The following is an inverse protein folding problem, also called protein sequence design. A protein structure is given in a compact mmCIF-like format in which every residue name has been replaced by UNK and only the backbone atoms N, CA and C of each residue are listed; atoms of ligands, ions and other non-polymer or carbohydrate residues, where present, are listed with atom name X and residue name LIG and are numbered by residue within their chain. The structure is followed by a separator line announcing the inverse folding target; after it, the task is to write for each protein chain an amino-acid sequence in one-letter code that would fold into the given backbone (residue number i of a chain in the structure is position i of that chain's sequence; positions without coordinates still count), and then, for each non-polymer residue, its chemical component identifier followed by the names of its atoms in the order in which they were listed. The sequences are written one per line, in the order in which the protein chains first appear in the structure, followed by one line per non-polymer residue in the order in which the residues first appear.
data_IF_486300009393
#
_entry.id   IF_486300009393
#
_cell.length_a   1.000
_cell.length_b   1.000
_cell.length_c   1.000
_cell.angle_alpha   90.00
_cell.angle_beta   90.00
_cell.angle_gamma   90.00
#
_symmetry.space_group_name_H-M   'P 1'
#
loop_
_entity.id
_entity.type
_entity.pdbx_description
1 polymer ?
#
# COMPACT_ATOMS: atom_id res chain seq x y z
N UNK A 1 -26.16 -7.26 -14.91
CA UNK A 1 -25.40 -6.73 -13.18
C UNK A 1 -26.03 -7.73 -12.25
N UNK A 2 -24.92 -7.92 -11.52
CA UNK A 2 -25.61 -8.76 -10.17
C UNK A 2 -24.09 -9.26 -9.30
N UNK A 3 -23.20 -10.09 -9.99
CA UNK A 3 -21.87 -10.69 -8.92
C UNK A 3 -20.95 -9.42 -8.28
N UNK A 4 -20.54 -8.06 -8.95
CA UNK A 4 -19.90 -7.61 -8.53
C UNK A 4 -20.17 -6.35 -7.15
N UNK A 5 -21.32 -6.00 -7.51
CA UNK A 5 -22.47 -5.39 -6.59
C UNK A 5 -22.88 -6.28 -5.76
N UNK A 6 -23.63 -7.43 -5.97
CA UNK A 6 -23.79 -7.92 -4.60
C UNK A 6 -22.65 -8.83 -3.58
N UNK A 7 -21.38 -8.65 -4.52
CA UNK A 7 -19.76 -9.32 -3.38
C UNK A 7 -19.50 -7.38 -2.53
N UNK A 8 -19.34 -6.00 -3.23
CA UNK A 8 -19.43 -4.90 -2.60
C UNK A 8 -20.21 -5.10 -1.09
N UNK A 9 -21.50 -5.14 -1.94
CA UNK A 9 -22.56 -5.03 -0.89
C UNK A 9 -22.44 -5.74 0.29
N UNK A 10 -21.35 -7.17 0.13
CA UNK A 10 -21.59 -7.97 1.49
C UNK A 10 -20.62 -7.73 2.23
N UNK A 11 -19.23 -7.07 1.42
CA UNK A 11 -18.28 -6.43 2.47
C UNK A 11 -18.84 -4.99 2.85
N UNK A 12 -19.06 -4.30 2.81
CA UNK A 12 -19.57 -2.70 3.26
C UNK A 12 -20.49 -3.81 4.25
N UNK A 13 -21.65 -4.86 4.64
CA UNK A 13 -22.19 -5.10 5.36
C UNK A 13 -21.13 -5.45 6.40
N UNK A 14 -20.83 -6.60 6.15
CA UNK A 14 -19.88 -7.48 6.87
C UNK A 14 -19.09 -6.45 7.89
N UNK A 15 -18.02 -5.72 6.91
CA UNK A 15 -17.20 -4.76 7.69
C UNK A 15 -18.17 -3.59 8.93
N UNK A 16 -19.30 -3.14 8.21
CA UNK A 16 -19.65 -2.09 8.93
C UNK A 16 -20.61 -2.91 10.82
N UNK A 17 -20.94 -4.48 10.21
CA UNK A 17 -21.11 -4.90 11.52
C UNK A 17 -20.25 -5.35 12.97
N UNK A 18 -18.78 -5.60 12.08
CA UNK A 18 -17.33 -5.67 12.71
C UNK A 18 -17.22 -4.48 13.31
N UNK A 19 -17.22 -3.44 12.60
CA UNK A 19 -16.29 -2.25 13.07
C UNK A 19 -17.55 -1.61 14.39
N UNK A 20 -18.61 -2.31 14.38
CA UNK A 20 -19.54 -1.82 15.30
C UNK A 20 -19.67 -2.34 16.46
N UNK A 21 -19.34 -3.97 16.33
CA UNK A 21 -19.04 -4.83 17.22
C UNK A 21 -17.80 -4.47 17.90
N UNK A 22 -16.51 -4.34 17.26
CA UNK A 22 -15.10 -3.80 18.02
C UNK A 22 -15.65 -2.82 18.68
N UNK A 23 -16.05 -1.98 18.01
CA UNK A 23 -16.38 -0.33 18.85
C UNK A 23 -17.42 -0.69 20.25
N UNK A 24 -18.65 -1.35 20.03
CA UNK A 24 -19.37 -1.74 21.29
C UNK A 24 -18.46 -2.67 22.51
N UNK A 25 -17.87 -3.36 22.17
CA UNK A 25 -16.78 -4.29 22.77
C UNK A 25 -15.68 -3.57 23.56
N UNK A 26 -15.50 -1.81 22.80
CA UNK A 26 -14.53 -1.46 23.11
C UNK A 26 -15.17 -0.40 24.52
N UNK A 27 -15.96 0.18 24.54
CA UNK A 27 -16.99 0.65 25.20
C UNK A 27 -16.83 -0.14 26.55
N UNK A 28 -17.55 -1.22 26.47
CA UNK A 28 -17.93 -2.30 27.52
C UNK A 28 -16.77 -2.56 28.31
N UNK A 29 -15.50 -2.81 27.33
CA UNK A 29 -14.34 -3.40 28.64
C UNK A 29 -13.93 -2.46 28.80
N UNK A 30 -13.51 -1.11 27.90
CA UNK A 30 -12.82 -0.08 28.73
C UNK A 30 -13.31 0.32 29.82
N UNK A 31 -14.95 0.85 30.02
CA UNK A 31 -15.61 0.66 31.25
C UNK A 31 -15.50 -0.10 32.05
N UNK A 32 -15.52 -1.83 32.23
CA UNK A 32 -14.92 -2.88 33.07
C UNK A 32 -13.68 -2.42 33.40
N UNK A 33 -12.35 -2.35 32.54
CA UNK A 33 -11.35 -2.03 32.61
C UNK A 33 -10.93 -0.88 34.20
N UNK A 34 -11.70 -0.09 33.89
CA UNK A 34 -11.50 1.22 34.80
C UNK A 34 -12.25 0.84 36.42
N UNK A 35 -13.35 0.67 36.23
CA UNK A 35 -13.94 -0.07 37.43
C UNK A 35 -13.43 -1.27 38.41
N UNK A 36 -12.74 -1.84 37.72
CA UNK A 36 -12.23 -3.37 37.79
C UNK A 36 -10.71 -3.23 38.41
N UNK A 37 -10.19 -1.82 38.03
CA UNK A 37 -8.67 -1.44 38.21
C UNK A 37 -7.81 -3.05 37.07
N UNK A 38 -8.30 -3.55 36.09
CA UNK A 38 -7.74 -4.48 35.49
C UNK A 38 -7.09 -3.99 33.98
N UNK A 39 -5.77 -4.16 34.33
CA UNK A 39 -5.33 -3.78 33.23
C UNK A 39 -5.17 -4.55 32.16
N UNK A 40 -4.87 -5.54 31.69
CA UNK A 40 -5.42 -6.98 30.87
C UNK A 40 -6.68 -6.31 30.01
N UNK A 41 -7.52 -6.20 31.03
CA UNK A 41 -9.05 -5.38 30.15
C UNK A 41 -9.04 -4.41 29.37
N UNK A 42 -8.26 -3.58 29.81
CA UNK A 42 -7.81 -1.95 29.26
C UNK A 42 -7.44 -2.19 28.64
N UNK A 43 -6.39 -3.05 28.14
CA UNK A 43 -5.12 -3.22 27.26
C UNK A 43 -6.10 -4.12 25.88
N UNK A 44 -6.82 -4.91 26.47
CA UNK A 44 -8.02 -5.92 25.20
C UNK A 44 -8.74 -5.05 25.00
N UNK A 45 -9.38 -3.95 25.69
CA UNK A 45 -10.62 -2.64 25.15
C UNK A 45 -9.68 -1.95 23.82
N UNK A 46 -8.46 -1.76 24.28
CA UNK A 46 -7.87 -0.53 23.11
C UNK A 46 -7.30 -1.65 21.74
N UNK A 47 -6.82 -3.03 22.26
CA UNK A 47 -7.22 -3.69 21.02
C UNK A 47 -8.19 -3.82 20.10
N UNK A 48 -9.76 -3.67 20.58
CA UNK A 48 -10.88 -3.78 19.82
C UNK A 48 -11.01 -2.24 19.57
N UNK A 49 -10.51 -1.17 19.76
CA UNK A 49 -10.25 -0.01 19.14
C UNK A 49 -9.91 0.04 17.75
N UNK A 50 -8.73 -0.57 18.47
CA UNK A 50 -7.16 -0.48 17.26
C UNK A 50 -8.11 -1.78 15.84
N UNK A 51 -8.73 -2.90 16.14
CA UNK A 51 -9.78 -3.32 15.38
C UNK A 51 -11.02 -2.58 15.03
N UNK A 52 -11.40 -1.74 15.38
CA UNK A 52 -12.56 -0.87 14.82
C UNK A 52 -12.29 0.34 13.77
N UNK A 53 -10.87 0.70 14.52
CA UNK A 53 -10.41 1.57 13.56
C UNK A 53 -9.76 0.92 12.47
N UNK A 54 -9.11 -0.36 12.19
CA UNK A 54 -8.76 -0.89 11.02
C UNK A 54 -10.20 -1.57 9.98
N UNK A 55 -10.82 -1.63 10.63
CA UNK A 55 -12.23 -2.00 10.33
C UNK A 55 -12.71 -1.06 9.32
N UNK A 56 -13.13 0.70 10.13
CA UNK A 56 -13.04 1.94 9.61
C UNK A 56 -12.33 2.21 8.64
N UNK A 57 -11.02 1.72 8.31
CA UNK A 57 -10.30 2.41 7.47
C UNK A 57 -10.54 1.50 6.06
N UNK A 58 -10.71 0.44 6.48
CA UNK A 58 -11.11 -1.08 5.30
C UNK A 58 -13.03 -0.56 4.61
N UNK A 59 -13.54 -0.04 5.56
CA UNK A 59 -14.73 0.35 5.27
C UNK A 59 -15.21 1.99 4.50
N UNK A 60 -14.14 2.96 4.94
CA UNK A 60 -14.06 4.18 4.29
C UNK A 60 -13.61 4.50 3.64
N UNK A 61 -12.16 3.72 2.87
CA UNK A 61 -12.22 3.38 2.00
C UNK A 61 -12.81 3.49 0.46
N UNK A 62 -14.19 3.84 0.89
CA UNK A 62 -15.53 3.61 -0.34
C UNK A 62 -16.02 5.05 -0.33
N UNK A 63 -16.16 5.00 0.89
CA UNK A 63 -17.17 6.83 1.57
C UNK A 63 -16.45 7.66 1.28
N UNK A 64 -15.28 8.20 2.25
CA UNK A 64 -14.55 9.49 2.23
C UNK A 64 -14.25 9.80 0.91
N UNK A 65 -13.57 9.03 0.09
CA UNK A 65 -12.92 9.01 -1.48
C UNK A 65 -14.17 9.56 -2.29
N UNK A 66 -15.37 9.42 -1.48
CA UNK A 66 -16.70 10.14 -2.66
C UNK A 66 -16.98 11.63 -2.53
N UNK A 67 -16.28 12.15 -1.37
CA UNK A 67 -16.07 13.53 -1.58
C UNK A 67 -15.16 14.03 -2.42
N UNK A 68 -16.17 14.65 -3.74
CA UNK A 68 -15.84 15.32 -4.96
C UNK A 68 -14.55 16.14 -4.82
N UNK A 69 -13.28 16.78 -5.71
CA UNK A 69 -12.74 17.37 -5.77
C UNK A 69 -13.77 19.44 -5.88
N UNK A 70 -13.01 19.79 -4.87
CA UNK A 70 -13.76 21.00 -4.76
C UNK A 70 -12.36 21.93 -4.71
N UNK A 71 -12.38 23.44 -5.28
CA UNK A 71 -11.29 24.56 -5.46
C UNK A 71 -10.05 24.35 -4.28
N UNK A 72 -10.45 23.81 -3.22
CA UNK A 72 -9.45 23.78 -2.26
C UNK A 72 -8.64 22.49 -2.31
N UNK A 73 -9.04 21.43 -3.08
CA UNK A 73 -8.43 20.26 -3.55
C UNK A 73 -8.92 19.93 -4.77
N UNK A 74 -8.27 20.15 -5.27
CA UNK A 74 -8.67 19.45 -7.19
C UNK A 74 -8.40 18.19 -7.39
N UNK A 75 -7.64 17.41 -6.59
CA UNK A 75 -7.73 16.22 -6.68
C UNK A 75 -8.71 15.31 -5.88
N UNK A 76 -9.24 15.93 -4.87
CA UNK A 76 -10.13 15.11 -3.91
C UNK A 76 -10.09 15.17 -2.41
N UNK A 77 -10.62 14.54 -1.75
CA UNK A 77 -10.17 14.15 -0.68
C UNK A 77 -10.16 12.93 0.06
N UNK A 78 -9.73 11.88 -0.99
CA UNK A 78 -9.14 10.42 -0.66
C UNK A 78 -8.22 10.52 0.28
N UNK A 79 -7.20 11.09 0.17
CA UNK A 79 -5.95 10.85 1.01
C UNK A 79 -6.00 11.80 2.78
N UNK A 80 -7.31 12.09 2.95
CA UNK A 80 -8.22 12.51 4.07
C UNK A 80 -7.95 11.30 5.15
N UNK A 81 -8.56 10.09 4.58
CA UNK A 81 -8.83 8.99 5.27
C UNK A 81 -7.23 8.56 5.77
N UNK A 82 -6.07 8.52 5.08
CA UNK A 82 -5.30 7.92 5.73
C UNK A 82 -4.48 8.73 6.41
N UNK A 83 -4.62 10.01 6.26
CA UNK A 83 -4.58 11.28 7.52
C UNK A 83 -5.58 10.79 8.65
N UNK A 84 -7.05 10.32 8.94
CA UNK A 84 -7.56 10.24 9.51
C UNK A 84 -7.19 9.17 10.58
N UNK A 85 -6.85 8.04 9.78
CA UNK A 85 -6.18 6.88 10.34
C UNK A 85 -4.88 6.93 10.98
N UNK A 86 -4.11 7.57 10.52
CA UNK A 86 -2.63 8.05 11.05
C UNK A 86 -2.95 8.84 12.25
N UNK A 87 -4.30 9.49 12.65
CA UNK A 87 -4.33 9.88 13.79
C UNK A 87 -4.58 9.18 14.94
N UNK A 88 -5.89 8.14 14.30
CA UNK A 88 -6.22 7.15 15.33
C UNK A 88 -5.12 6.42 15.79
N UNK A 89 -3.73 5.71 15.34
CA UNK A 89 -3.28 5.00 15.46
C UNK A 89 -2.40 5.59 16.42
N UNK A 90 -2.43 7.21 16.27
CA UNK A 90 -1.29 7.58 17.94
C UNK A 90 -2.30 7.42 18.93
N UNK A 91 -3.83 8.09 19.28
CA UNK A 91 -4.22 7.74 20.28
C UNK A 91 -4.51 6.15 20.52
N UNK A 92 -4.84 5.01 19.49
CA UNK A 92 -4.08 3.50 19.63
C UNK A 92 -2.81 3.32 20.59
N UNK A 93 -1.63 4.16 20.39
CA UNK A 93 -0.09 3.55 20.57
C UNK A 93 -0.39 4.27 22.03
N UNK A 94 -0.78 5.64 22.44
CA UNK A 94 -0.56 6.63 23.49
C UNK A 94 -1.12 5.72 24.85
N UNK A 95 -2.51 4.73 24.44
CA UNK A 95 -2.95 4.14 25.13
C UNK A 95 -2.53 2.63 25.50
N UNK A 96 -1.80 2.38 24.37
CA UNK A 96 -0.95 0.95 24.43
C UNK A 96 0.24 1.16 25.50
N UNK A 97 1.11 2.26 25.38
CA UNK A 97 1.92 2.75 25.82
C UNK A 97 1.61 3.34 27.86
N UNK A 98 0.59 3.71 28.17
CA UNK A 98 -0.37 3.36 28.93
C UNK A 98 -0.29 2.62 29.65
N UNK A 99 -1.25 1.30 28.86
CA UNK A 99 -1.52 0.05 29.11
C UNK A 99 -0.54 -0.44 29.81
N UNK A 100 0.54 -0.04 29.11
CA UNK A 100 1.94 -1.03 29.55
C UNK A 100 2.69 -0.53 30.90
N UNK A 101 2.74 0.81 30.83
CA UNK A 101 3.19 1.60 32.27
C UNK A 101 2.04 1.12 33.34
N UNK A 102 0.68 0.72 33.15
CA UNK A 102 0.20 0.78 33.92
C UNK A 102 0.36 -0.92 34.09
N UNK A 103 0.57 -1.66 33.34
CA UNK A 103 1.03 -3.46 34.03
C UNK A 103 2.06 -3.15 34.08
N UNK A 104 3.54 -2.58 34.22
CA UNK A 104 4.73 -2.80 35.09
C UNK A 104 4.41 -2.03 36.17
N UNK A 105 3.92 -0.88 36.00
CA UNK A 105 3.55 -0.54 37.75
C UNK A 105 2.72 -2.02 38.59
N UNK A 106 1.89 -2.39 38.31
CA UNK A 106 1.20 -3.29 38.72
C UNK A 106 2.09 -4.81 39.47
N UNK A 107 2.93 -4.95 38.31
CA UNK A 107 4.24 -5.99 38.50
C UNK A 107 5.06 -5.01 40.33
N UNK A 108 5.56 -4.39 39.91
CA UNK A 108 6.14 -3.69 41.02
C UNK A 108 5.55 -3.52 42.18
N UNK A 109 4.31 -2.34 42.23
CA UNK A 109 3.52 -2.59 43.05
C UNK A 109 1.98 -3.05 42.84
N UNK A 110 1.32 -4.28 43.24
CA UNK A 110 0.45 -5.12 43.34
C UNK A 110 -0.31 -4.47 43.78
N UNK A 111 -1.29 -4.05 43.10
CA UNK A 111 -2.88 -3.45 43.56
C UNK A 111 -3.97 -4.67 43.61
N UNK A 112 -4.82 -4.62 44.31
CA UNK A 112 -5.68 -5.73 43.99
C UNK A 112 -6.88 -5.56 43.13
N UNK A 113 -7.18 -6.49 41.91
CA UNK A 113 -8.17 -6.36 40.76
C UNK A 113 -9.13 -6.39 42.13
N UNK A 114 -10.07 -5.81 41.90
CA UNK A 114 -12.16 -5.98 42.29
C UNK A 114 -12.41 -6.70 41.50
N UNK A 115 -12.92 -8.11 42.48
CA UNK A 115 -13.79 -9.00 42.16
C UNK A 115 -14.86 -8.91 42.41
N UNK A 116 -16.25 -8.98 40.98
CA UNK A 116 -17.26 -8.89 41.10
C UNK A 116 -17.96 -10.57 39.97
N UNK A 117 -19.00 -11.09 40.49
CA UNK A 117 -19.53 -11.74 39.30
C UNK A 117 -19.85 -11.37 38.03
N UNK A 118 -20.54 -10.43 38.33
CA UNK A 118 -20.83 -9.14 37.50
C UNK A 118 -19.53 -9.20 35.85
N UNK A 119 -18.90 -8.80 36.24
CA UNK A 119 -17.72 -8.80 35.68
C UNK A 119 -17.05 -9.78 34.41
N UNK A 120 -16.73 -10.89 35.03
CA UNK A 120 -16.88 -12.42 34.52
C UNK A 120 -18.02 -12.81 33.07
N UNK A 121 -19.06 -12.23 33.53
CA UNK A 121 -20.21 -12.31 33.06
C UNK A 121 -19.91 -10.89 31.28
N UNK A 122 -19.54 -9.70 31.77
CA UNK A 122 -19.51 -8.99 30.75
C UNK A 122 -18.36 -9.99 30.10
N UNK A 123 -17.49 -9.98 30.10
CA UNK A 123 -16.36 -11.10 29.71
C UNK A 123 -16.26 -12.15 28.71
N UNK A 124 -17.17 -12.95 29.32
CA UNK A 124 -17.82 -13.88 28.79
C UNK A 124 -18.67 -13.56 27.41
N UNK A 125 -19.67 -12.37 27.58
CA UNK A 125 -20.29 -12.32 26.58
C UNK A 125 -19.13 -11.60 25.66
N UNK A 126 -18.61 -11.26 25.63
CA UNK A 126 -17.34 -10.38 24.64
C UNK A 126 -16.67 -11.75 24.04
N UNK A 127 -16.12 -12.43 24.45
CA UNK A 127 -15.86 -13.85 23.99
C UNK A 127 -16.52 -13.87 23.18
N UNK A 128 -17.96 -14.60 23.98
CA UNK A 128 -19.45 -14.95 22.52
C UNK A 128 -19.33 -13.99 21.59
N UNK A 129 -19.76 -12.61 21.36
CA UNK A 129 -19.48 -11.94 20.69
C UNK A 129 -18.18 -11.74 19.64
N UNK A 130 -16.92 -12.25 20.26
CA UNK A 130 -16.07 -12.55 19.13
C UNK A 130 -15.81 -13.95 18.26
N UNK A 131 -16.59 -14.73 19.13
CA UNK A 131 -16.89 -16.10 18.44
C UNK A 131 -17.82 -16.23 17.81
N UNK A 132 -18.48 -15.62 17.65
CA UNK A 132 -19.78 -15.74 17.01
C UNK A 132 -19.34 -14.68 15.12
N UNK A 133 -19.06 -13.37 15.80
CA UNK A 133 -17.91 -12.67 14.72
C UNK A 133 -17.09 -13.30 13.91
N UNK A 134 -16.04 -13.97 14.64
CA UNK A 134 -15.19 -15.02 13.57
C UNK A 134 -16.14 -15.97 12.65
N UNK A 135 -16.79 -16.34 12.95
CA UNK A 135 -17.45 -17.78 13.10
C UNK A 135 -18.05 -17.03 11.45
N UNK A 136 -18.80 -15.73 11.73
CA UNK A 136 -19.58 -15.06 10.29
C UNK A 136 -18.48 -14.34 9.52
N UNK A 137 -17.73 -14.36 9.91
CA UNK A 137 -16.47 -13.48 9.08
C UNK A 137 -16.19 -14.70 8.21
N UNK A 138 -15.72 -16.05 9.15
CA UNK A 138 -15.22 -16.97 8.30
C UNK A 138 -16.27 -17.99 6.68
N UNK A 139 -17.57 -17.21 7.52
CA UNK A 139 -19.08 -17.88 6.39
C UNK A 139 -18.90 -16.88 5.87
N UNK A 140 -18.98 -15.60 5.49
CA UNK A 140 -18.52 -14.28 4.61
C UNK A 140 -17.23 -14.70 3.90
N UNK A 141 -16.21 -14.84 4.34
CA UNK A 141 -15.13 -14.67 3.28
C UNK A 141 -14.97 -16.22 2.49
N UNK A 142 -15.41 -17.84 2.69
CA UNK A 142 -15.86 -18.81 2.23
C UNK A 142 -16.98 -18.72 0.85
N UNK A 143 -17.96 -17.50 0.93
CA UNK A 143 -18.71 -17.32 0.02
C UNK A 143 -18.24 -16.31 -1.24
N UNK A 144 -17.57 -15.38 -0.58
CA UNK A 144 -16.82 -14.11 -1.68
C UNK A 144 -15.65 -14.68 -2.29
N UNK A 145 -14.80 -16.13 -1.89
CA UNK A 145 -13.49 -15.68 -1.81
C UNK A 145 -12.49 -15.10 -1.27
N UNK A 146 -12.46 -14.36 -0.13
CA UNK A 146 -12.08 -13.72 0.78
C UNK A 146 -10.99 -13.86 1.52
N UNK A 147 -9.50 -13.56 1.34
CA UNK A 147 -8.01 -13.67 1.76
C UNK A 147 -8.77 -12.78 3.32
N UNK A 148 -9.12 -11.69 3.02
CA UNK A 148 -9.10 -10.51 4.01
C UNK A 148 -9.96 -11.13 4.54
N UNK A 149 -11.39 -11.25 4.82
CA UNK A 149 -12.70 -11.83 6.43
C UNK A 149 -11.84 -13.67 6.14
N UNK A 150 -10.89 -13.89 5.75
CA UNK A 150 -10.42 -15.18 6.92
C UNK A 150 -9.42 -14.11 7.89
N UNK A 151 -8.53 -13.53 7.51
CA UNK A 151 -7.40 -12.75 8.22
C UNK A 151 -8.67 -11.94 9.38
N UNK A 152 -9.49 -11.34 8.99
CA UNK A 152 -10.32 -10.46 9.93
C UNK A 152 -11.16 -12.07 11.13
N UNK A 153 -11.16 -13.07 10.53
CA UNK A 153 -12.22 -14.05 11.54
C UNK A 153 -10.79 -14.81 12.35
N UNK A 154 -9.66 -15.10 11.80
CA UNK A 154 -8.88 -15.31 12.59
C UNK A 154 -8.29 -14.23 13.83
N UNK A 155 -7.89 -13.11 13.26
CA UNK A 155 -8.28 -11.75 14.58
C UNK A 155 -9.18 -12.15 15.37
N UNK A 156 -10.55 -12.09 14.76
CA UNK A 156 -11.55 -12.25 16.23
C UNK A 156 -11.43 -13.61 16.83
N UNK A 157 -10.60 -14.41 16.73
CA UNK A 157 -10.44 -15.69 17.27
C UNK A 157 -9.63 -15.24 18.34
N UNK A 158 -8.36 -14.88 17.88
CA UNK A 158 -7.22 -14.37 18.45
C UNK A 158 -7.83 -13.48 19.82
N UNK A 159 -8.75 -12.51 19.93
CA UNK A 159 -9.29 -11.49 20.94
C UNK A 159 -10.31 -12.37 21.45
N UNK A 160 -11.17 -13.50 21.09
CA UNK A 160 -11.64 -14.56 22.05
C UNK A 160 -10.53 -14.54 23.15
N UNK A 161 -9.49 -15.37 22.37
CA UNK A 161 -8.19 -15.82 23.59
C UNK A 161 -7.62 -14.74 24.52
N UNK A 162 -7.35 -13.87 23.51
CA UNK A 162 -6.52 -12.20 24.87
C UNK A 162 -7.89 -12.06 25.74
N UNK A 163 -9.21 -11.95 25.48
CA UNK A 163 -10.17 -11.56 26.35
C UNK A 163 -10.41 -12.79 27.27
N UNK A 164 -10.55 -14.30 26.28
CA UNK A 164 -10.27 -14.92 28.16
C UNK A 164 -9.19 -15.55 28.65
N UNK A 165 -7.84 -14.70 28.13
CA UNK A 165 -6.59 -14.79 29.41
C UNK A 165 -7.16 -13.73 30.12
N UNK A 166 -7.61 -12.49 30.25
CA UNK A 166 -8.25 -11.61 31.06
C UNK A 166 -9.13 -12.10 31.93
N UNK A 167 -10.09 -12.65 31.40
CA UNK A 167 -11.48 -13.66 32.28
C UNK A 167 -10.75 -14.55 32.92
N UNK A 168 -9.71 -15.60 32.31
CA UNK A 168 -8.74 -16.26 33.36
C UNK A 168 -7.93 -15.67 34.28
N UNK A 169 -7.52 -14.70 34.25
CA UNK A 169 -6.50 -14.06 35.12
C UNK A 169 -7.40 -13.62 36.22
N UNK A 170 -8.66 -13.13 36.09
CA UNK A 170 -9.80 -12.81 37.28
C UNK A 170 -10.32 -13.74 37.64
N UNK A 171 -10.45 -14.79 37.26
CA UNK A 171 -10.97 -16.02 37.80
C UNK A 171 -9.61 -16.66 38.95
N UNK A 172 -8.40 -16.79 38.07
CA UNK A 172 -6.80 -17.25 39.15
C UNK A 172 -7.12 -16.40 40.48
N UNK A 173 -7.57 -14.70 40.37
CA UNK A 173 -7.74 -14.01 41.71
C UNK A 173 -8.75 -14.27 42.06
N UNK A 174 -10.04 -14.29 41.27
CA UNK A 174 -11.28 -14.77 43.01
C UNK A 174 -11.01 -15.62 43.17
N UNK A 175 -10.38 -17.22 43.09
CA UNK A 175 -10.23 -18.44 43.84
C UNK A 175 -8.74 -18.45 44.16
N UNK A 176 -7.94 -18.28 44.00
CA UNK A 176 -6.56 -18.42 44.64
C UNK A 176 -5.85 -17.08 45.05
N UNK A 177 -6.59 -15.63 44.74
CA UNK A 177 -5.89 -14.62 44.74
C UNK A 177 -4.56 -14.78 44.62
N UNK A 178 -4.26 -14.47 43.08
CA UNK A 178 -2.93 -14.82 42.53
C UNK A 178 -2.94 -13.51 41.70
N UNK A 179 -2.52 -12.35 41.78
CA UNK A 179 -2.87 -11.40 40.66
C UNK A 179 -2.30 -11.71 39.33
N UNK A 180 -2.68 -12.10 38.30
CA UNK A 180 -2.11 -12.80 37.26
C UNK A 180 -1.96 -11.56 35.92
N UNK A 181 -3.27 -10.29 36.26
CA UNK A 181 -3.43 -9.29 35.60
C UNK A 181 -2.60 -8.95 35.03
N UNK A 182 -1.64 -8.21 35.47
CA UNK A 182 -0.41 -7.58 35.88
C UNK A 182 0.58 -8.34 34.27
N UNK A 183 0.76 -9.28 34.46
CA UNK A 183 1.21 -10.14 33.30
C UNK A 183 0.58 -10.59 31.64
N UNK A 184 -0.61 -10.63 32.02
CA UNK A 184 -1.28 -10.70 31.11
C UNK A 184 -1.66 -9.36 30.27
N UNK A 185 -1.49 -7.73 30.76
CA UNK A 185 -1.97 -6.88 30.92
C UNK A 185 -0.76 -6.07 30.14
N UNK A 186 0.67 -7.00 30.35
CA UNK A 186 1.80 -6.32 29.40
C UNK A 186 2.57 -7.41 28.29
N UNK A 187 1.46 -8.56 28.15
CA UNK A 187 1.76 -8.95 26.75
C UNK A 187 0.68 -8.94 25.76
N UNK A 188 -0.64 -8.29 26.58
CA UNK A 188 -1.42 -7.75 25.46
C UNK A 188 -1.15 -6.38 25.50
N UNK A 189 -0.84 -5.61 26.19
CA UNK A 189 -0.16 -3.55 25.96
C UNK A 189 0.64 -3.46 24.60
N UNK A 190 1.84 -4.52 24.72
CA UNK A 190 2.50 -4.57 23.42
C UNK A 190 2.33 -5.54 22.17
N UNK A 191 1.33 -5.95 22.43
CA UNK A 191 0.46 -6.47 21.11
C UNK A 191 -0.55 -4.90 20.69
N UNK A 192 -1.24 -4.64 21.59
CA UNK A 192 -1.59 -3.33 20.79
C UNK A 192 -0.93 -2.36 20.63
N UNK A 193 0.52 -1.85 21.01
CA UNK A 193 1.52 -1.24 20.69
C UNK A 193 1.66 -1.55 19.38
N UNK A 194 2.18 -2.43 18.93
CA UNK A 194 2.36 -3.56 17.71
C UNK A 194 1.45 -3.25 16.81
N UNK A 195 0.41 -3.27 16.85
CA UNK A 195 -0.52 -3.15 16.31
C UNK A 195 -0.83 -1.40 15.42
N UNK A 196 -0.78 -0.82 16.86
CA UNK A 196 -0.89 0.66 16.88
C UNK A 196 0.82 1.20 15.50
N UNK A 197 1.88 0.43 15.55
CA UNK A 197 2.50 1.04 14.51
C UNK A 197 2.46 0.24 13.77
N UNK A 198 1.75 -0.66 13.18
CA UNK A 198 1.85 -0.92 11.84
C UNK A 198 0.60 0.02 11.54
N UNK A 199 -0.65 0.18 11.99
CA UNK A 199 -1.80 0.81 11.04
C UNK A 199 -0.86 2.58 11.34
N UNK A 200 -0.19 2.83 12.09
CA UNK A 200 0.59 4.41 11.70
C UNK A 200 1.32 3.75 10.31
N UNK A 201 2.38 3.02 10.30
CA UNK A 201 2.97 2.30 8.72
C UNK A 201 2.63 2.21 7.46
N UNK A 202 1.11 1.15 8.01
CA UNK A 202 0.40 1.23 6.37
C UNK A 202 -0.57 3.02 5.88
N UNK A 203 -0.80 3.63 6.39
CA UNK A 203 -1.66 4.92 6.59
C UNK A 203 -0.11 5.96 5.77
N UNK A 204 0.93 5.55 6.38
CA UNK A 204 1.69 6.78 6.33
C UNK A 204 2.54 6.44 4.58
N UNK A 205 2.53 4.72 4.14
CA UNK A 205 3.17 4.51 3.17
C UNK A 205 2.67 5.09 2.07
N UNK A 206 1.25 4.86 1.82
CA UNK A 206 0.16 5.95 0.71
C UNK A 206 0.47 7.42 0.77
N UNK A 207 1.28 7.92 1.48
CA UNK A 207 1.45 9.70 1.78
C UNK A 207 2.45 9.90 0.96
N UNK A 208 3.57 8.67 1.37
CA UNK A 208 4.96 9.16 1.08
C UNK A 208 5.54 8.19 -0.07
N UNK A 209 4.21 7.44 -1.10
CA UNK A 209 4.66 7.64 -2.45
C UNK A 209 4.97 6.21 -2.58
N UNK A 210 4.11 5.11 -2.05
CA UNK A 210 4.07 3.52 -2.05
C UNK A 210 3.94 3.69 -3.70
N UNK A 211 4.60 2.57 -3.71
CA UNK A 211 4.57 1.84 -5.40
C UNK A 211 3.63 1.16 -5.68
N UNK A 212 3.03 1.84 -6.78
CA UNK A 212 1.66 0.87 -7.02
C UNK A 212 1.50 -0.35 -7.46
N UNK A 213 0.23 -0.85 -7.34
CA UNK A 213 -0.09 -2.32 -7.90
C UNK A 213 0.03 -2.89 -9.10
N UNK A 214 0.95 -3.87 -9.04
CA UNK A 214 2.08 -4.29 -10.10
C UNK A 214 0.45 -4.82 -11.80
N UNK A 215 -0.19 -5.45 -10.64
CA UNK A 215 -1.68 -5.96 -11.50
C UNK A 215 -2.04 -4.93 -12.26
N UNK A 216 -2.09 -3.72 -11.61
CA UNK A 216 -2.92 -2.32 -12.06
C UNK A 216 -1.97 -1.47 -13.22
N UNK A 217 -0.57 -1.57 -13.28
CA UNK A 217 0.00 -1.29 -13.89
C UNK A 217 0.27 -1.90 -15.15
N UNK A 218 0.40 -3.37 -15.11
CA UNK A 218 0.07 -3.89 -16.05
C UNK A 218 -0.79 -3.93 -17.00
N UNK A 219 -1.94 -3.88 -16.31
CA UNK A 219 -3.22 -3.70 -16.65
C UNK A 219 -3.42 -2.61 -18.01
N UNK A 220 -3.17 -1.31 -17.21
CA UNK A 220 -3.24 -0.12 -17.62
C UNK A 220 -1.79 -0.29 -19.20
N UNK A 221 -0.84 -0.63 -18.94
CA UNK A 221 0.33 -0.92 -19.90
C UNK A 221 -0.27 -1.71 -21.38
N UNK A 222 -0.49 -2.93 -21.05
CA UNK A 222 -1.56 -3.82 -21.97
C UNK A 222 -2.85 -3.13 -22.34
N UNK A 223 -3.36 -2.37 -22.01
CA UNK A 223 -4.42 -1.43 -22.60
C UNK A 223 -4.26 0.00 -23.56
N UNK A 224 -3.07 0.63 -23.23
CA UNK A 224 -2.34 1.54 -23.92
C UNK A 224 -1.75 1.05 -25.10
N UNK A 225 -0.70 -0.46 -25.20
CA UNK A 225 0.03 -0.70 -25.97
C UNK A 225 -1.27 -2.24 -26.99
N UNK A 226 -2.45 -1.95 -26.46
CA UNK A 226 -3.38 -2.81 -27.36
C UNK A 226 -3.62 -2.02 -28.57
N UNK A 227 -3.39 -0.70 -28.63
CA UNK A 227 -4.01 0.46 -29.41
C UNK A 227 -3.08 0.60 -30.99
N UNK A 228 -3.76 -0.12 -32.05
CA UNK A 228 -2.93 0.15 -33.49
C UNK A 228 -2.15 2.06 -33.15
N UNK A 229 -0.97 2.06 -34.05
CA UNK A 229 -0.31 3.48 -34.02
C UNK A 229 0.78 3.57 -32.53
N UNK A 230 0.10 2.44 -31.90
CA UNK A 230 1.59 2.84 -30.25
C UNK A 230 2.78 1.28 -30.53
N UNK A 231 3.43 2.12 -30.53
CA UNK A 231 5.23 1.16 -30.36
C UNK A 231 5.78 0.56 -29.40
N UNK A 232 4.81 1.46 -28.51
CA UNK A 232 5.32 0.67 -27.02
C UNK A 232 5.23 1.96 -26.01
N UNK A 233 5.78 1.33 -24.77
CA UNK A 233 4.64 2.42 -23.97
C UNK A 233 6.39 2.48 -22.45
N UNK A 234 6.87 3.39 -21.88
CA UNK A 234 7.78 3.34 -20.42
C UNK A 234 7.67 4.63 -19.43
N UNK A 235 8.08 4.56 -18.55
CA UNK A 235 8.03 5.97 -17.58
C UNK A 235 6.75 5.83 -17.43
N UNK A 236 6.09 4.61 -16.39
CA UNK A 236 4.91 4.75 -16.12
C UNK A 236 4.81 5.24 -14.75
N UNK A 237 4.25 6.28 -13.99
CA UNK A 237 3.90 7.28 -12.54
C UNK A 237 2.64 7.23 -12.91
N UNK A 238 2.56 6.27 -11.38
CA UNK A 238 1.40 6.35 -10.97
C UNK A 238 0.87 7.32 -9.30
N UNK A 239 0.41 7.98 -9.11
CA UNK A 239 0.25 8.61 -7.89
C UNK A 239 -1.21 8.38 -7.60
N UNK A 240 -1.59 8.11 -6.21
CA UNK A 240 -2.26 7.44 -5.30
C UNK A 240 -2.90 8.56 -4.71
N UNK A 241 -4.05 8.82 -4.89
CA UNK A 241 -4.95 10.25 -4.72
C UNK A 241 -5.90 9.79 -3.58
N UNK A 242 -6.33 8.87 -3.24
CA UNK A 242 -6.73 8.18 -2.28
C UNK A 242 -7.29 6.38 -2.39
N UNK A 243 -7.97 5.90 -2.05
CA UNK A 243 -8.72 4.62 -2.23
C UNK A 243 -9.33 4.36 -3.55
N UNK A 244 -8.94 3.87 -4.59
CA UNK A 244 -9.07 3.69 -5.92
C UNK A 244 -9.23 5.21 -6.52
N UNK A 245 -8.62 6.01 -6.43
CA UNK A 245 -8.17 7.32 -6.99
C UNK A 245 -6.80 7.56 -7.14
N UNK A 246 -6.39 7.04 -8.51
CA UNK A 246 -5.14 7.06 -9.44
C UNK A 246 -4.90 8.29 -10.25
N UNK A 247 -4.08 9.50 -10.46
CA UNK A 247 -3.70 9.98 -11.29
C UNK A 247 -1.87 9.36 -11.90
N UNK A 248 -1.56 9.79 -12.96
CA UNK A 248 -0.29 8.96 -13.80
C UNK A 248 -0.13 9.55 -15.24
N UNK A 249 0.98 9.34 -15.20
CA UNK A 249 1.53 10.10 -16.49
C UNK A 249 2.39 8.72 -17.08
N UNK A 250 1.97 8.33 -18.32
CA UNK A 250 3.13 7.39 -19.10
C UNK A 250 3.80 7.67 -20.51
N UNK A 251 4.71 7.47 -20.93
CA UNK A 251 5.64 8.01 -22.35
C UNK A 251 4.89 6.72 -23.12
N UNK A 252 4.69 7.54 -24.60
CA UNK A 252 3.74 6.14 -25.44
C UNK A 252 5.07 7.01 -26.78
N UNK A 253 5.32 5.70 -27.49
CA UNK A 253 5.99 5.90 -28.40
C UNK A 253 5.04 5.44 -29.92
N UNK A 254 5.13 6.82 -30.52
CA UNK A 254 4.35 6.99 -31.40
C UNK A 254 4.77 7.34 -33.27
N UNK A 255 4.17 7.74 -33.50
CA UNK A 255 5.31 7.66 -35.35
C UNK A 255 5.46 9.36 -35.25
N UNK A 256 6.54 9.13 -35.21
CA UNK A 256 7.25 10.96 -35.61
C UNK A 256 6.69 11.30 -36.65
N UNK A 257 6.14 10.87 -38.22
CA UNK A 257 5.52 11.41 -38.99
C UNK A 257 4.29 11.56 -39.18
N UNK A 258 3.44 10.98 -38.20
CA UNK A 258 2.05 11.28 -37.91
C UNK A 258 1.32 12.87 -37.94
N UNK A 259 0.55 13.50 -38.38
CA UNK A 259 -0.28 14.59 -37.98
C UNK A 259 0.03 14.86 -36.40
N UNK A 260 -0.05 16.04 -35.63
CA UNK A 260 0.16 16.28 -33.85
C UNK A 260 -1.94 15.48 -33.82
N UNK A 261 -2.47 16.22 -34.84
CA UNK A 261 -3.68 16.40 -34.69
C UNK A 261 -4.37 14.65 -34.49
N UNK A 262 -3.97 13.81 -35.81
CA UNK A 262 -4.00 12.25 -35.24
C UNK A 262 -3.76 11.28 -34.18
N UNK A 263 -2.60 12.30 -33.69
CA UNK A 263 -1.56 11.24 -32.88
C UNK A 263 -2.40 11.73 -31.54
N UNK A 264 -2.77 12.74 -31.46
CA UNK A 264 -3.61 13.59 -30.30
C UNK A 264 -4.96 12.84 -30.12
N UNK A 265 -5.66 12.82 -31.05
CA UNK A 265 -6.85 11.89 -31.50
C UNK A 265 -6.82 10.56 -30.89
N UNK A 266 -6.20 9.92 -31.21
CA UNK A 266 -5.60 8.60 -30.74
C UNK A 266 -4.90 8.85 -29.32
N UNK A 267 -4.32 9.27 -28.84
CA UNK A 267 -4.02 9.61 -27.08
C UNK A 267 -5.09 9.64 -26.67
N UNK A 268 -6.15 10.40 -26.85
CA UNK A 268 -7.61 11.07 -25.82
C UNK A 268 -8.14 10.19 -25.87
N UNK A 269 -8.13 9.16 -26.86
CA UNK A 269 -9.50 8.20 -27.05
C UNK A 269 -8.38 6.75 -25.89
N UNK A 270 -7.38 6.68 -25.44
CA UNK A 270 -6.83 5.87 -24.93
C UNK A 270 -6.72 6.47 -23.67
N UNK A 271 -6.54 7.81 -23.21
CA UNK A 271 -7.05 8.42 -21.86
C UNK A 271 -8.11 8.45 -21.22
N UNK A 272 -9.16 8.12 -22.10
CA UNK A 272 -11.14 8.28 -22.28
C UNK A 272 -10.96 6.80 -21.67
N UNK A 273 -10.26 5.60 -22.29
CA UNK A 273 -10.42 4.48 -22.27
C UNK A 273 -9.88 3.63 -20.34
N UNK A 274 -9.03 4.21 -20.12
CA UNK A 274 -8.10 4.07 -18.88
C UNK A 274 -8.60 4.82 -17.79
N UNK A 275 -9.68 6.04 -18.25
CA UNK A 275 -10.22 6.44 -17.20
C UNK A 275 -11.50 5.77 -17.02
N UNK A 276 -12.45 5.19 -18.07
CA UNK A 276 -13.35 4.14 -17.80
C UNK A 276 -13.48 2.67 -17.50
N UNK A 277 -12.56 2.10 -17.74
CA UNK A 277 -12.41 0.36 -17.36
C UNK A 277 -11.20 0.61 -16.06
N UNK A 278 -10.04 1.92 -16.27
CA UNK A 278 -8.99 1.06 -14.93
C UNK A 278 -9.30 2.53 -13.75
N UNK A 279 -10.54 3.25 -13.87
CA UNK A 279 -10.76 4.57 -12.97
C UNK A 279 -9.28 5.62 -12.81
N UNK A 280 -8.18 5.22 -13.48
CA UNK A 280 -6.97 6.10 -13.81
C UNK A 280 -7.06 7.46 -14.99
N UNK A 281 -6.85 8.33 -13.81
CA UNK A 281 -6.47 9.24 -14.69
C UNK A 281 -5.51 9.32 -15.30
N UNK A 282 -4.95 9.13 -16.54
CA UNK A 282 -3.92 9.35 -17.40
C UNK A 282 -3.32 10.22 -17.90
N UNK A 283 -2.13 11.04 -18.34
CA UNK A 283 -1.90 11.87 -18.65
C UNK A 283 -0.67 11.48 -20.28
N UNK A 284 -0.45 11.50 -21.14
CA UNK A 284 0.02 10.51 -22.32
C UNK A 284 1.03 11.43 -22.57
N UNK A 285 2.51 11.54 -22.36
CA UNK A 285 3.35 11.84 -23.10
C UNK A 285 3.94 11.15 -24.41
N UNK A 286 3.80 12.06 -25.69
CA UNK A 286 4.02 11.43 -26.75
C UNK A 286 5.41 11.52 -27.26
N UNK A 287 6.43 10.31 -27.19
CA UNK A 287 6.97 10.23 -28.16
C UNK A 287 7.36 9.96 -29.37
N UNK A 288 7.82 11.02 -30.09
CA UNK A 288 7.85 10.37 -31.67
C UNK A 288 9.27 9.84 -31.75
N UNK A 289 8.95 7.80 -32.15
CA UNK A 289 10.15 7.37 -32.42
C UNK A 289 10.59 7.46 -33.93
N UNK A 290 12.10 8.04 -33.79
CA UNK A 290 12.84 8.09 -34.80
C UNK A 290 13.28 7.06 -35.58
N UNK A 291 12.31 6.33 -37.05
CA UNK A 291 12.88 4.95 -37.55
C UNK A 291 13.80 5.19 -38.60
N UNK A 292 14.66 6.68 -38.31
CA UNK A 292 15.82 6.36 -39.12
C UNK A 292 16.84 5.00 -39.26
N UNK A 293 17.38 5.06 -40.30
CA UNK A 293 18.81 4.09 -40.12
C UNK A 293 19.76 3.88 -39.59
N UNK A 294 20.20 5.42 -39.37
CA UNK A 294 21.11 5.77 -38.34
C UNK A 294 20.66 5.94 -36.49
N UNK A 295 19.68 6.00 -36.75
CA UNK A 295 19.62 6.14 -35.14
C UNK A 295 18.76 4.41 -34.86
N UNK A 296 18.46 3.80 -35.53
CA UNK A 296 18.32 2.12 -35.49
C UNK A 296 19.47 1.36 -34.93
N UNK A 297 20.47 1.54 -35.89
CA UNK A 297 22.28 1.18 -35.73
C UNK A 297 22.61 1.59 -34.54
N UNK A 298 22.67 2.84 -34.49
CA UNK A 298 23.43 3.45 -33.30
C UNK A 298 22.75 2.66 -31.91
N UNK A 299 21.45 2.94 -31.49
CA UNK A 299 20.60 2.31 -30.76
C UNK A 299 20.73 0.81 -30.39
N UNK A 300 21.06 0.33 -31.80
CA UNK A 300 21.30 -1.41 -31.55
C UNK A 300 23.29 -1.53 -30.72
N UNK A 301 23.88 -0.52 -31.11
CA UNK A 301 25.11 -0.57 -30.43
C UNK A 301 25.06 -0.30 -29.09
N UNK A 302 24.36 0.36 -28.82
CA UNK A 302 24.17 1.25 -26.93
C UNK A 302 23.41 0.19 -26.69
N UNK A 303 22.46 -0.56 -27.32
CA UNK A 303 21.82 -1.70 -26.39
C UNK A 303 22.61 -2.97 -26.23
N UNK A 304 23.60 -3.30 -27.04
CA UNK A 304 24.58 -4.44 -26.77
C UNK A 304 25.71 -3.97 -26.15
N UNK A 305 26.07 -2.86 -25.85
CA UNK A 305 27.46 -2.39 -25.16
C UNK A 305 26.50 -2.55 -23.25
N UNK A 306 25.26 -1.90 -23.63
CA UNK A 306 24.60 -1.42 -22.29
C UNK A 306 24.42 -3.26 -21.36
N UNK A 307 24.18 -4.27 -22.56
CA UNK A 307 23.61 -5.40 -22.06
C UNK A 307 25.31 -6.47 -21.48
N UNK A 308 26.25 -5.83 -21.95
CA UNK A 308 27.40 -6.34 -21.15
C UNK A 308 27.54 -5.82 -20.00
N UNK A 309 27.73 -4.45 -20.12
CA UNK A 309 27.71 -3.51 -18.55
C UNK A 309 26.93 -3.72 -17.71
N UNK A 310 25.70 -3.72 -17.68
CA UNK A 310 24.31 -4.04 -16.88
C UNK A 310 22.92 -4.60 -17.57
N UNK A 311 23.04 -6.16 -17.36
CA UNK A 311 21.88 -6.90 -18.22
C UNK A 311 20.91 -6.21 -17.76
N UNK A 312 20.53 -5.71 -16.34
CA UNK A 312 18.83 -5.38 -15.54
C UNK A 312 18.56 -3.87 -16.44
N UNK A 313 19.68 -3.02 -16.81
CA UNK A 313 19.49 -1.49 -17.62
C UNK A 313 18.26 -2.05 -18.79
N UNK A 314 17.99 -0.48 -18.60
CA UNK A 314 17.44 -0.51 -20.19
C UNK A 314 17.49 1.12 -20.96
N UNK A 315 17.22 0.98 -21.90
CA UNK A 315 17.18 2.32 -22.82
C UNK A 315 15.65 2.76 -22.95
N UNK A 316 15.90 4.06 -22.99
CA UNK A 316 14.91 4.62 -23.47
C UNK A 316 14.65 5.76 -23.82
N UNK A 317 14.20 6.19 -24.90
CA UNK A 317 13.96 7.92 -25.44
C UNK A 317 15.10 7.90 -26.38
N UNK A 318 15.55 7.19 -27.18
CA UNK A 318 16.83 6.79 -27.63
C UNK A 318 16.48 8.00 -29.02
N UNK A 319 17.49 9.21 -28.90
CA UNK A 319 17.48 10.65 -30.18
C UNK A 319 18.94 10.32 -30.62
N UNK A 320 18.87 11.15 -32.28
CA UNK A 320 19.98 11.71 -32.35
C UNK A 320 19.83 13.10 -33.20
N UNK A 321 21.32 13.78 -32.43
CA UNK A 321 20.78 14.81 -33.44
C UNK A 321 22.10 15.44 -33.80
N UNK A 322 22.00 16.09 -34.86
CA UNK A 322 23.44 16.80 -35.69
C UNK A 322 23.63 17.59 -35.33
N UNK A 323 24.73 17.87 -34.55
CA UNK A 323 25.53 19.20 -34.39
C UNK A 323 26.81 19.87 -35.15
N UNK A 324 26.91 21.16 -34.17
CA UNK A 324 28.31 21.80 -35.39
C UNK A 324 29.33 20.92 -35.57
N UNK A 325 30.22 21.13 -36.53
CA UNK A 325 31.15 19.95 -36.51
C UNK A 325 31.16 18.38 -36.76
N UNK A 326 29.90 18.48 -37.66
CA UNK A 326 29.75 17.34 -38.03
C UNK A 326 29.21 15.66 -36.61
N UNK A 327 29.70 16.49 -35.47
CA UNK A 327 29.31 15.83 -34.15
C UNK A 327 27.98 15.22 -34.40
N UNK A 328 27.87 13.97 -33.50
CA UNK A 328 26.19 13.15 -33.50
C UNK A 328 26.60 12.92 -32.15
N UNK A 329 25.29 13.66 -31.56
CA UNK A 329 24.87 13.48 -30.07
C UNK A 329 23.88 12.31 -30.11
N UNK A 330 23.63 11.89 -29.26
CA UNK A 330 23.42 10.17 -28.53
C UNK A 330 22.87 11.17 -27.54
N UNK A 331 20.77 10.83 -27.74
CA UNK A 331 20.04 11.46 -26.06
C UNK A 331 19.75 10.28 -25.88
N UNK A 332 19.51 9.50 -24.78
CA UNK A 332 18.41 8.86 -24.30
C UNK A 332 18.84 8.55 -22.79
N UNK A 333 17.58 7.80 -22.24
CA UNK A 333 17.54 7.69 -20.38
C UNK A 333 17.74 6.46 -20.60
N UNK A 334 18.64 6.51 -19.64
CA UNK A 334 19.32 5.14 -18.84
C UNK A 334 18.76 4.64 -17.61
N UNK A 335 17.79 3.63 -18.03
CA UNK A 335 16.97 2.97 -16.62
C UNK A 335 17.76 2.05 -15.79
N UNK A 336 18.25 2.43 -14.39
CA UNK A 336 19.12 1.26 -13.40
C UNK A 336 18.08 0.71 -12.48
N UNK A 337 18.42 -0.36 -11.97
CA UNK A 337 17.20 -1.04 -11.20
C UNK A 337 17.84 -0.63 -9.49
N UNK A 338 17.21 -0.16 -8.77
CA UNK A 338 17.90 -0.22 -7.40
C UNK A 338 18.75 -0.78 -6.98
N UNK A 339 19.67 0.08 -5.96
CA UNK A 339 20.63 -0.77 -5.05
C UNK A 339 21.76 -0.86 -5.96
N UNK A 340 22.31 0.25 -7.20
CA UNK A 340 23.19 0.01 -7.38
C UNK A 340 23.83 2.30 -7.12
N UNK A 341 25.15 2.04 -6.17
CA UNK A 341 25.57 3.18 -5.97
C UNK A 341 25.70 4.07 -6.72
N UNK A 342 25.64 5.40 -6.54
CA UNK A 342 25.79 6.52 -7.65
C UNK A 342 27.22 6.69 -8.05
N UNK A 343 28.29 6.21 -7.45
CA UNK A 343 29.69 6.09 -7.81
C UNK A 343 29.64 4.83 -8.82
N UNK A 344 28.82 3.99 -8.95
CA UNK A 344 28.74 3.02 -10.26
C UNK A 344 27.83 3.48 -10.75
N UNK A 345 26.81 4.44 -10.97
CA UNK A 345 26.04 4.84 -11.79
C UNK A 345 26.77 6.00 -12.91
N UNK A 346 27.31 6.95 -12.72
CA UNK A 346 28.72 7.65 -12.73
C UNK A 346 29.53 6.54 -13.76
N UNK A 347 30.14 5.88 -13.41
CA UNK A 347 31.18 4.97 -13.65
C UNK A 347 30.19 4.10 -15.05
N UNK A 348 29.52 3.40 -15.21
CA UNK A 348 28.64 3.19 -16.08
C UNK A 348 28.34 4.06 -17.20
N UNK A 349 27.75 4.87 -16.70
CA UNK A 349 27.23 5.99 -17.80
C UNK A 349 29.01 6.58 -18.63
N UNK A 350 29.81 6.87 -17.70
CA UNK A 350 31.13 7.29 -18.45
C UNK A 350 31.56 5.84 -19.16
N UNK A 351 31.71 4.89 -18.66
CA UNK A 351 32.03 3.72 -19.79
C UNK A 351 31.24 3.09 -20.44
N UNK A 352 30.23 3.51 -20.78
CA UNK A 352 29.02 3.20 -21.66
C UNK A 352 29.18 4.45 -22.50
N UNK A 353 29.74 5.69 -22.21
CA UNK A 353 30.28 6.68 -23.29
C UNK A 353 31.66 6.93 -24.23
N UNK A 354 32.41 6.03 -23.34
CA UNK A 354 33.44 5.89 -24.03
C UNK A 354 33.93 5.01 -24.92
N UNK A 355 32.94 3.72 -24.68
CA UNK A 355 32.55 2.74 -25.57
C UNK A 355 31.97 3.16 -27.06
N UNK A 356 30.81 4.35 -26.68
CA UNK A 356 30.09 4.49 -27.62
C UNK A 356 30.83 6.04 -28.71
N UNK A 357 32.06 6.04 -28.23
CA UNK A 357 32.83 6.90 -28.77
C UNK A 357 34.10 6.37 -29.42
N UNK A 358 34.89 5.04 -28.94
CA UNK A 358 35.68 4.09 -29.59
C UNK A 358 34.90 3.81 -30.91
N UNK A 359 33.54 3.38 -30.78
CA UNK A 359 32.46 2.73 -32.28
C UNK A 359 32.72 4.05 -32.80
N UNK A 360 32.32 5.61 -32.82
CA UNK A 360 32.45 6.44 -33.30
C UNK A 360 32.70 7.68 -32.90
N UNK A 361 33.89 8.31 -32.86
CA UNK A 361 34.76 9.11 -32.42
C UNK A 361 33.86 10.91 -32.71
N UNK A 362 33.29 10.73 -33.52
CA UNK A 362 32.11 11.72 -33.48
C UNK A 362 30.78 12.06 -32.82
N UNK A 363 30.75 11.18 -31.71
CA UNK A 363 29.99 10.71 -31.02
C UNK A 363 30.11 11.47 -29.27
N UNK A 364 28.93 12.33 -29.23
CA UNK A 364 28.59 12.54 -27.63
C UNK A 364 27.40 12.50 -27.14
N UNK A 365 27.79 11.47 -26.23
CA UNK A 365 26.38 10.71 -25.37
C UNK A 365 25.83 12.13 -24.47
N UNK A 366 24.80 11.86 -24.16
CA UNK A 366 23.90 12.65 -23.53
C UNK A 366 23.36 12.00 -22.70
N UNK A 367 23.17 11.18 -21.67
CA UNK A 367 22.35 10.09 -20.85
C UNK A 367 21.92 10.70 -19.81
N UNK A 368 20.89 10.25 -19.56
CA UNK A 368 19.78 11.01 -18.26
C UNK A 368 19.65 9.87 -17.42
N UNK A 369 19.82 9.71 -16.27
CA UNK A 369 19.43 8.53 -15.35
C UNK A 369 18.26 8.35 -14.59
N UNK A 370 17.48 7.66 -14.57
CA UNK A 370 16.44 7.04 -13.83
C UNK A 370 15.97 5.87 -13.46
N UNK A 371 15.16 5.51 -12.55
CA UNK A 371 15.01 4.16 -11.46
C UNK A 371 13.28 3.67 -11.87
N UNK A 372 13.03 2.77 -11.80
CA UNK A 372 11.90 2.22 -11.40
C UNK A 372 10.91 3.04 -10.57
N UNK A 373 9.72 3.12 -11.44
CA UNK A 373 8.69 3.69 -10.59
C UNK A 373 7.75 2.25 -9.62
N UNK A 374 7.51 1.40 -10.02
CA UNK A 374 6.97 -0.08 -10.22
C UNK A 374 8.29 -1.26 -10.35
N UNK A 375 7.42 -2.18 -9.59
CA UNK A 375 7.99 -3.19 -8.96
C UNK A 375 8.33 -4.18 -10.58
N UNK A 376 7.51 -3.90 -11.27
CA UNK A 376 7.37 -4.56 -12.74
C UNK A 376 8.27 -4.36 -13.68
N UNK A 377 9.04 -3.31 -13.36
CA UNK A 377 9.90 -2.36 -14.72
C UNK A 377 11.46 -2.70 -13.82
N UNK A 378 11.26 -2.89 -12.31
CA UNK A 378 12.66 -3.18 -11.44
C UNK A 378 13.05 -4.85 -12.05
N UNK A 379 12.11 -5.14 -12.73
CA UNK A 379 12.83 -6.71 -13.19
C UNK A 379 13.21 -7.89 -12.24
N UNK A 380 12.51 -7.51 -10.77
CA UNK A 380 12.38 -8.42 -9.57
C UNK A 380 11.05 -9.30 -10.20
N UNK A 381 11.67 -10.43 -10.75
CA UNK A 381 10.16 -11.79 -10.04
C UNK A 381 9.92 -11.90 -9.16
N UNK A 382 8.72 -11.96 -8.97
CA UNK A 382 8.58 -12.28 -7.56
C UNK A 382 9.06 -13.61 -6.80
N UNK A 383 10.07 -13.44 -6.12
CA UNK A 383 10.50 -14.56 -5.19
C UNK A 383 10.66 -14.23 -3.83
N UNK A 384 9.78 -14.94 -3.08
CA UNK A 384 9.82 -14.91 -1.50
C UNK A 384 9.86 -13.70 -0.87
N UNK A 385 8.90 -13.76 -0.26
CA UNK A 385 8.60 -13.34 0.76
C UNK A 385 9.47 -14.45 2.06
N UNK A 386 10.73 -13.65 3.16
CA UNK A 386 10.85 -14.38 4.10
C UNK A 386 9.76 -14.72 5.11
N UNK A 387 9.92 -15.78 5.23
CA UNK A 387 8.79 -16.41 6.46
C UNK A 387 9.01 -15.76 7.59
#
# INVERSE_FOLDING_TARGET
MNGKTKRSGIVMRAGFAGMLCNLLLFLFKLGLGLMAHSVSVLADAFNNLSDAASSLLSLFSARLSEKAADERHPFGHGRAEYVAAFVVSFLVLEVGVKSLEGAVSKIFHPELIVFRPLWLWILGISILAKLAMGFYYRSVAHRIDSALFLASSADSFQDALITGSALLSMLIYGFFHINADPYVGLLVSLLVIWNGIGIARETLEPLLGQPTDAELCRALRELVESYPGIYGSHDLILHNYGPEQYMGTIHVEVDGKSSIAETHELVDQIERRVKRELGVRLVIHMDPRDDRDETLFYRGIALQLLSELEPRARIHDFRISHGEGRRLFLRFDLWLPWGIREEQENQLMLELSERMREENPRICCSITLDHPYSEEESGEKEGEKPD
#
